data_IF_138149196056
#
_entry.id   IF_138149196056
#
_cell.length_a   1.000
_cell.length_b   1.000
_cell.length_c   1.000
_cell.angle_alpha   90.00
_cell.angle_beta   90.00
_cell.angle_gamma   90.00
#
_symmetry.space_group_name_H-M   'P 1'
#
loop_
_entity.id
_entity.type
_entity.pdbx_description
1 polymer ?
#
# COMPACT_ATOMS: atom_id res chain seq x y z
N UNK A 1 -40.59 23.04 -14.55
CA UNK A 1 -39.75 22.66 -15.53
C UNK A 1 -39.76 23.40 -16.96
N UNK A 2 -38.58 23.97 -17.19
CA UNK A 2 -38.22 24.35 -17.89
C UNK A 2 -37.37 23.51 -19.22
N UNK A 3 -38.21 23.27 -20.44
CA UNK A 3 -37.81 22.06 -21.27
C UNK A 3 -36.55 22.58 -21.61
N UNK A 4 -35.25 21.90 -21.52
CA UNK A 4 -33.97 21.79 -22.31
C UNK A 4 -34.01 21.78 -23.92
N UNK A 5 -33.45 22.61 -24.25
CA UNK A 5 -33.27 22.73 -25.47
C UNK A 5 -32.16 21.75 -25.77
N UNK A 6 -32.49 21.30 -27.44
CA UNK A 6 -31.55 19.64 -27.75
C UNK A 6 -29.79 20.31 -27.51
N UNK A 7 -29.43 21.41 -28.01
CA UNK A 7 -28.44 21.67 -27.84
C UNK A 7 -27.70 21.66 -26.33
N UNK A 8 -29.04 22.06 -24.88
CA UNK A 8 -28.09 22.47 -23.97
C UNK A 8 -28.25 20.46 -23.59
N UNK A 9 -28.76 19.75 -24.29
CA UNK A 9 -28.60 18.41 -24.03
C UNK A 9 -27.66 18.10 -24.02
N UNK A 10 -27.48 17.79 -25.34
CA UNK A 10 -25.59 17.64 -26.25
C UNK A 10 -24.49 18.11 -25.30
N UNK A 11 -24.79 19.75 -25.18
CA UNK A 11 -23.95 19.88 -23.61
C UNK A 11 -23.64 19.09 -22.53
N UNK A 12 -24.42 18.85 -22.17
CA UNK A 12 -24.87 18.26 -20.68
C UNK A 12 -24.42 16.86 -20.94
N UNK A 13 -24.79 16.11 -21.85
CA UNK A 13 -24.48 14.72 -22.27
C UNK A 13 -22.61 14.63 -22.49
N UNK A 14 -22.32 15.73 -22.71
CA UNK A 14 -20.70 15.91 -23.28
C UNK A 14 -19.87 15.78 -22.11
N UNK A 15 -20.03 16.88 -21.33
CA UNK A 15 -19.87 17.16 -19.82
C UNK A 15 -19.82 15.75 -19.30
N UNK A 16 -20.56 14.81 -18.68
CA UNK A 16 -21.13 13.99 -18.57
C UNK A 16 -20.22 12.76 -18.62
N UNK A 17 -19.91 12.88 -19.91
CA UNK A 17 -19.53 11.72 -20.55
C UNK A 17 -17.80 12.22 -19.95
N UNK A 18 -17.30 13.02 -20.39
CA UNK A 18 -15.84 13.95 -19.79
C UNK A 18 -15.48 13.43 -18.52
N UNK A 19 -16.48 13.70 -17.38
CA UNK A 19 -16.31 13.77 -15.98
C UNK A 19 -16.45 12.31 -15.42
N UNK A 20 -17.09 11.41 -16.44
CA UNK A 20 -17.27 9.97 -16.15
C UNK A 20 -15.52 9.32 -16.45
N UNK A 21 -15.09 9.88 -17.79
CA UNK A 21 -13.94 9.46 -17.92
C UNK A 21 -12.70 9.80 -16.82
N UNK A 22 -12.79 10.81 -16.82
CA UNK A 22 -11.73 11.64 -15.57
C UNK A 22 -12.13 10.76 -14.11
N UNK A 23 -12.93 9.82 -13.47
CA UNK A 23 -13.23 9.51 -12.72
C UNK A 23 -12.44 8.08 -12.82
N UNK A 24 -12.71 7.19 -13.94
CA UNK A 24 -12.04 6.43 -13.90
C UNK A 24 -10.56 6.26 -14.16
N UNK A 25 -10.29 7.42 -14.81
CA UNK A 25 -9.01 8.12 -15.50
C UNK A 25 -7.83 8.17 -13.78
N UNK A 26 -8.31 8.81 -12.94
CA UNK A 26 -7.95 8.78 -11.50
C UNK A 26 -7.88 7.57 -10.74
N UNK A 27 -9.08 6.92 -11.07
CA UNK A 27 -9.59 5.39 -10.47
C UNK A 27 -7.91 4.69 -10.95
N UNK A 28 -7.81 4.27 -12.03
CA UNK A 28 -6.30 3.69 -12.33
C UNK A 28 -5.32 4.37 -11.98
N UNK A 29 -5.26 5.77 -11.80
CA UNK A 29 -4.12 6.69 -11.32
C UNK A 29 -3.46 6.34 -10.21
N UNK A 30 -5.09 6.17 -8.89
CA UNK A 30 -4.59 5.51 -7.34
C UNK A 30 -4.16 4.17 -7.51
N UNK A 31 -4.94 3.51 -8.02
CA UNK A 31 -4.56 2.51 -8.27
C UNK A 31 -2.95 1.90 -8.38
N UNK A 32 -2.25 2.93 -9.25
CA UNK A 32 -1.00 2.49 -10.10
C UNK A 32 0.05 3.05 -8.73
N UNK A 33 -0.75 4.64 -8.27
CA UNK A 33 0.23 4.85 -6.74
C UNK A 33 -0.01 3.85 -5.71
N UNK A 34 -0.75 3.39 -5.31
CA UNK A 34 -0.93 2.00 -4.70
C UNK A 34 -0.10 1.46 -4.79
N UNK A 35 -0.03 0.63 -6.23
CA UNK A 35 0.58 -0.83 -6.23
C UNK A 35 2.12 -0.51 -6.57
N UNK A 36 2.48 1.18 -6.94
CA UNK A 36 4.39 1.63 -6.92
C UNK A 36 4.61 1.76 -5.20
N UNK A 37 3.61 2.07 -4.40
CA UNK A 37 4.02 2.37 -2.97
C UNK A 37 4.64 1.08 -2.40
N UNK A 38 3.44 -0.05 -2.84
CA UNK A 38 3.39 -0.86 -1.84
C UNK A 38 4.98 -2.13 -2.76
N UNK A 39 5.13 -2.05 -3.67
CA UNK A 39 6.39 -2.51 -4.32
C UNK A 39 7.21 -1.88 -3.94
N UNK A 40 7.48 -0.47 -3.87
CA UNK A 40 8.73 0.00 -3.17
C UNK A 40 9.14 -0.52 -1.82
N UNK A 41 8.08 -0.27 -1.13
CA UNK A 41 8.26 -0.85 0.28
C UNK A 41 8.52 -2.35 0.79
N UNK A 42 8.10 -3.13 -0.25
CA UNK A 42 8.39 -4.59 -0.46
C UNK A 42 9.93 -4.60 -0.73
N UNK A 43 10.26 -4.35 -2.05
CA UNK A 43 11.70 -4.71 -2.21
C UNK A 43 12.98 -3.68 -1.21
N UNK A 44 12.05 -2.38 -0.87
CA UNK A 44 12.97 -1.99 0.28
C UNK A 44 13.53 -2.64 1.75
N UNK A 45 12.24 -3.53 2.56
CA UNK A 45 12.38 -4.20 3.48
C UNK A 45 12.84 -5.71 2.95
N UNK A 46 13.18 -6.18 1.60
CA UNK A 46 13.60 -7.43 1.55
C UNK A 46 15.42 -6.65 1.43
N UNK A 47 15.63 -5.62 1.40
CA UNK A 47 17.00 -5.09 0.58
C UNK A 47 17.06 -5.24 2.15
N UNK A 48 16.53 -4.09 3.29
CA UNK A 48 16.95 -4.69 4.67
C UNK A 48 17.07 -5.70 5.41
N UNK A 49 16.55 -6.70 4.96
CA UNK A 49 16.72 -8.15 5.41
C UNK A 49 18.05 -8.95 5.17
N UNK A 50 18.37 -8.32 3.96
CA UNK A 50 20.13 -8.78 3.57
C UNK A 50 21.31 -8.08 4.35
N UNK A 51 20.45 -6.74 4.31
CA UNK A 51 22.18 -5.86 4.59
C UNK A 51 21.66 -5.06 5.44
N UNK A 52 21.63 -5.62 7.28
CA UNK A 52 21.27 -5.03 8.49
C UNK A 52 22.00 -3.80 8.79
N UNK A 53 20.83 -2.68 8.81
CA UNK A 53 21.94 -1.43 8.86
C UNK A 53 22.49 -1.31 10.83
N UNK A 54 23.63 -1.54 11.22
CA UNK A 54 23.93 -1.41 11.90
C UNK A 54 24.18 0.19 13.07
N UNK A 55 24.39 1.18 12.18
CA UNK A 55 23.98 2.64 12.98
C UNK A 55 23.15 3.44 13.22
N UNK A 56 22.77 3.64 14.23
CA UNK A 56 21.39 4.49 14.56
C UNK A 56 21.10 5.13 13.89
N UNK A 57 22.14 6.32 13.09
CA UNK A 57 22.08 7.38 12.51
C UNK A 57 21.56 7.20 10.92
N UNK A 58 21.84 6.06 10.29
CA UNK A 58 20.98 5.20 9.18
C UNK A 58 19.55 4.73 9.31
N UNK A 59 19.52 4.55 10.69
CA UNK A 59 18.20 4.05 10.92
C UNK A 59 17.29 4.88 10.73
N UNK A 60 17.44 6.18 11.55
CA UNK A 60 16.82 6.93 11.63
C UNK A 60 16.13 7.97 10.54
N UNK A 61 17.51 8.16 9.71
CA UNK A 61 17.69 8.04 8.70
C UNK A 61 16.34 7.74 6.79
N UNK A 62 16.48 6.50 7.67
CA UNK A 62 15.64 5.84 6.53
C UNK A 62 13.91 5.78 7.13
N UNK A 63 13.52 5.63 8.85
CA UNK A 63 12.56 6.06 8.85
C UNK A 63 11.93 7.12 8.59
N UNK A 64 13.17 8.37 8.16
CA UNK A 64 12.60 9.60 8.14
C UNK A 64 12.28 9.60 6.86
N UNK A 65 12.83 8.83 5.72
CA UNK A 65 12.80 8.43 4.28
C UNK A 65 11.10 7.87 3.81
N UNK A 66 11.37 6.88 4.74
CA UNK A 66 9.89 6.08 4.40
C UNK A 66 8.79 7.08 5.41
N UNK A 67 8.75 7.52 6.45
CA UNK A 67 7.48 9.06 6.75
C UNK A 67 7.26 9.46 5.35
N UNK A 68 8.76 10.55 4.94
CA UNK A 68 8.35 11.73 3.75
C UNK A 68 7.41 10.93 2.68
N UNK A 69 8.28 9.76 2.44
CA UNK A 69 7.63 8.71 1.20
C UNK A 69 5.99 8.60 1.36
N UNK A 70 5.57 8.30 2.73
CA UNK A 70 4.39 7.72 3.31
C UNK A 70 3.76 8.74 3.31
N UNK A 71 4.06 9.97 3.67
CA UNK A 71 3.19 11.95 3.93
C UNK A 71 2.99 12.03 2.21
N UNK A 72 3.81 12.32 1.46
CA UNK A 72 3.48 12.66 0.08
C UNK A 72 2.50 11.36 -0.54
N UNK A 73 2.72 10.36 -0.22
CA UNK A 73 1.75 9.35 -1.18
C UNK A 73 0.25 9.52 -0.45
N UNK A 74 0.09 10.17 0.99
CA UNK A 74 -0.91 10.60 1.80
C UNK A 74 -1.71 11.54 1.13
N UNK A 75 -0.96 12.55 0.93
CA UNK A 75 -1.06 13.97 0.07
C UNK A 75 -1.92 13.87 -0.86
N UNK A 76 -1.12 12.97 -1.73
CA UNK A 76 -1.71 12.86 -2.93
C UNK A 76 -3.26 11.82 -3.02
N UNK A 77 -3.43 11.07 -2.40
CA UNK A 77 -4.52 10.88 -2.35
C UNK A 77 -5.45 12.00 -1.33
N UNK A 78 -5.09 12.22 -0.04
CA UNK A 78 -6.37 13.15 -0.19
C UNK A 78 -6.72 14.30 -0.83
N UNK A 79 -5.79 14.74 -1.75
CA UNK A 79 -5.92 15.80 -2.81
C UNK A 79 -6.80 14.88 -3.72
N UNK A 80 -6.51 13.88 -4.16
CA UNK A 80 -7.50 13.30 -5.61
C UNK A 80 -9.20 12.85 -4.41
N UNK A 81 -9.04 12.44 -3.84
CA UNK A 81 -10.42 12.22 -2.82
C UNK A 81 -11.04 13.82 -2.89
N UNK A 82 -10.48 14.24 -2.60
CA UNK A 82 -11.37 16.21 -2.75
C UNK A 82 -11.64 16.24 -4.34
N UNK A 83 -10.84 15.96 -4.94
CA UNK A 83 -11.00 16.61 -6.37
C UNK A 83 -12.42 15.45 -7.20
N UNK A 84 -12.22 14.05 -6.15
CA UNK A 84 -13.53 13.01 -6.81
C UNK A 84 -14.73 13.58 -6.26
N UNK A 85 -14.81 14.45 -4.91
CA UNK A 85 -15.86 14.85 -4.39
C UNK A 85 -16.85 16.14 -5.39
N UNK A 86 -15.78 16.50 -5.70
CA UNK A 86 -15.99 17.74 -6.51
C UNK A 86 -16.67 17.40 -7.76
N UNK A 87 -16.18 16.34 -8.93
CA UNK A 87 -16.84 15.32 -9.92
C UNK A 87 -17.99 14.93 -9.89
N UNK A 88 -18.28 14.46 -8.70
CA UNK A 88 -19.12 13.72 -8.46
C UNK A 88 -20.21 14.41 -7.89
N UNK A 89 -20.28 15.36 -7.52
CA UNK A 89 -21.01 16.77 -7.37
C UNK A 89 -21.79 16.95 -7.96
N UNK A 90 -20.90 17.62 -9.16
CA UNK A 90 -21.06 17.81 -10.66
C UNK A 90 -22.16 16.86 -11.05
N UNK A 91 -21.22 15.98 -11.18
CA UNK A 91 -22.09 14.98 -12.08
C UNK A 91 -23.61 14.60 -11.36
N UNK A 92 -23.75 14.48 -9.70
CA UNK A 92 -24.92 14.79 -9.31
C UNK A 92 -25.91 15.78 -9.83
N UNK A 93 -25.48 16.73 -9.96
CA UNK A 93 -25.98 18.29 -9.94
C UNK A 93 -26.61 18.02 -11.67
N UNK A 94 -25.84 17.28 -12.47
CA UNK A 94 -26.07 17.18 -13.97
C UNK A 94 -27.36 16.16 -13.87
N UNK A 95 -27.29 15.06 -13.33
CA UNK A 95 -28.30 14.08 -12.99
C UNK A 95 -29.49 14.84 -12.61
N UNK A 96 -29.50 15.56 -11.29
CA UNK A 96 -30.40 16.04 -11.02
C UNK A 96 -31.24 16.60 -11.99
N UNK A 97 -30.50 17.68 -12.93
CA UNK A 97 -31.02 18.47 -14.38
C UNK A 97 -31.83 17.84 -15.65
N UNK A 98 -31.22 16.23 -15.88
CA UNK A 98 -32.11 15.74 -16.39
C UNK A 98 -33.29 14.66 -15.65
N UNK A 99 -33.40 14.82 -14.64
CA UNK A 99 -34.53 14.68 -13.64
C UNK A 99 -34.67 12.82 -13.24
N UNK A 100 -33.18 12.10 -13.52
CA UNK A 100 -32.72 10.81 -13.18
C UNK A 100 -32.50 10.55 -11.62
N UNK A 101 -32.21 11.45 -10.93
CA UNK A 101 -32.32 11.58 -9.73
C UNK A 101 -34.11 11.00 -8.76
N UNK A 102 -34.88 11.16 -9.31
CA UNK A 102 -36.40 11.14 -9.13
C UNK A 102 -36.46 9.45 -9.45
N UNK A 103 -36.58 9.11 -7.95
CA UNK A 103 -37.42 7.24 -8.19
C UNK A 103 -38.27 6.98 -9.31
N UNK A 104 -38.40 6.01 -9.78
CA UNK A 104 -38.82 5.07 -11.26
C UNK A 104 -38.76 6.07 -12.43
N UNK A 105 -37.98 6.80 -12.88
CA UNK A 105 -37.57 7.16 -14.00
C UNK A 105 -37.04 5.93 -14.80
N UNK A 106 -36.93 5.29 -14.96
CA UNK A 106 -36.35 3.94 -15.43
C UNK A 106 -37.23 2.93 -15.21
N UNK A 107 -38.27 2.98 -14.35
CA UNK A 107 -39.08 1.46 -13.97
C UNK A 107 -38.09 0.33 -12.78
N UNK A 108 -37.04 1.24 -12.59
CA UNK A 108 -36.12 0.81 -11.24
C UNK A 108 -36.61 1.09 -9.84
N UNK A 109 -37.08 0.60 -8.93
CA UNK A 109 -37.29 1.27 -7.71
C UNK A 109 -36.23 1.96 -7.02
N UNK A 110 -36.28 3.42 -7.01
CA UNK A 110 -34.86 4.33 -6.34
C UNK A 110 -33.99 5.08 -6.84
N UNK A 111 -33.41 5.96 -6.62
CA UNK A 111 -32.50 6.36 -7.75
C UNK A 111 -31.36 5.91 -7.89
N UNK A 112 -30.89 6.02 -9.65
CA UNK A 112 -30.11 5.13 -9.83
C UNK A 112 -28.37 5.46 -9.08
N UNK A 113 -28.60 6.69 -8.92
CA UNK A 113 -27.30 7.41 -7.96
C UNK A 113 -26.94 7.27 -7.07
N UNK A 114 -26.59 6.48 -6.30
CA UNK A 114 -25.92 5.91 -4.72
C UNK A 114 -25.85 7.81 -4.63
N UNK A 115 -26.46 8.48 -3.25
CA UNK A 115 -26.16 9.83 -2.57
C UNK A 115 -24.59 9.98 -2.74
N UNK A 116 -24.18 11.43 -3.40
CA UNK A 116 -23.10 11.95 -3.72
C UNK A 116 -21.79 11.71 -2.38
N UNK A 117 -22.37 11.38 -1.12
CA UNK A 117 -21.63 10.64 -0.15
C UNK A 117 -21.37 9.24 -0.05
N UNK A 118 -21.81 8.73 -0.97
CA UNK A 118 -21.57 7.00 -0.22
C UNK A 118 -19.93 6.50 -1.06
N UNK A 119 -19.92 6.79 -2.60
CA UNK A 119 -18.88 6.47 -3.37
C UNK A 119 -17.63 6.63 -3.07
N UNK A 120 -17.44 8.18 -2.96
CA UNK A 120 -16.15 8.71 -3.33
C UNK A 120 -15.44 8.80 -1.56
N UNK A 121 -16.13 8.83 -0.83
CA UNK A 121 -15.36 8.40 0.72
C UNK A 121 -14.95 6.89 1.58
N UNK A 122 -15.42 6.02 0.43
CA UNK A 122 -15.36 4.59 0.91
C UNK A 122 -13.93 4.47 0.71
N UNK A 123 -13.20 4.55 -0.24
CA UNK A 123 -11.51 4.08 -0.74
C UNK A 123 -10.69 4.71 -0.02
N UNK A 124 -10.46 6.00 0.30
CA UNK A 124 -9.66 6.91 1.10
C UNK A 124 -9.27 5.86 2.20
N UNK A 125 -10.14 5.54 3.25
CA UNK A 125 -9.86 5.20 4.66
C UNK A 125 -9.03 3.98 4.30
N UNK A 126 -9.41 2.76 3.07
CA UNK A 126 -8.54 1.47 2.66
C UNK A 126 -7.35 2.27 2.60
N UNK A 127 -6.92 3.06 1.46
CA UNK A 127 -5.83 3.41 1.06
C UNK A 127 -4.48 3.78 2.34
N UNK A 128 -5.58 4.61 2.83
CA UNK A 128 -4.60 5.12 4.52
C UNK A 128 -4.22 4.22 5.29
N UNK A 129 -5.20 3.13 5.59
CA UNK A 129 -4.67 1.80 5.89
C UNK A 129 -3.72 0.62 5.73
N UNK A 130 -3.79 0.93 4.21
CA UNK A 130 -2.35 -0.21 3.97
C UNK A 130 -1.15 0.89 3.97
N UNK A 131 -1.26 2.38 3.42
CA UNK A 131 0.16 2.92 3.54
C UNK A 131 0.60 2.73 4.79
N UNK A 132 -0.25 3.18 6.15
CA UNK A 132 0.05 3.26 7.64
C UNK A 132 0.53 2.02 8.01
N UNK A 133 0.09 0.60 7.14
CA UNK A 133 0.45 -0.76 7.56
C UNK A 133 1.90 -1.15 7.28
N UNK A 134 1.75 -0.40 5.57
CA UNK A 134 3.70 -0.81 5.38
C UNK A 134 4.34 -0.09 6.54
N UNK A 135 4.27 1.76 6.30
CA UNK A 135 4.93 2.08 7.52
C UNK A 135 5.41 1.73 8.25
N UNK A 136 4.04 1.18 9.28
CA UNK A 136 4.38 0.47 10.56
C UNK A 136 5.49 -0.70 10.35
N UNK A 137 4.81 -1.78 9.43
CA UNK A 137 5.83 -2.65 9.24
C UNK A 137 7.30 -2.63 9.32
N UNK A 138 7.48 -1.70 8.10
CA UNK A 138 9.01 -1.51 7.83
C UNK A 138 9.67 -0.79 9.02
N UNK A 139 9.34 0.31 9.78
CA UNK A 139 9.51 0.32 11.20
C UNK A 139 9.71 -0.55 12.05
N UNK A 140 9.13 -1.21 12.30
CA UNK A 140 9.27 -2.48 13.12
C UNK A 140 10.42 -3.52 12.63
N UNK A 141 10.17 -3.12 11.16
CA UNK A 141 11.27 -4.65 10.74
C UNK A 141 12.93 -3.76 11.11
N UNK A 142 13.32 -2.61 11.14
CA UNK A 142 13.83 -1.89 11.23
C UNK A 142 14.39 -1.52 12.39
N UNK A 143 13.65 -1.72 13.30
CA UNK A 143 13.80 -1.48 15.18
C UNK A 143 13.98 -3.50 15.33
N UNK A 144 13.79 -4.09 14.90
CA UNK A 144 13.79 -5.40 15.24
C UNK A 144 15.28 -6.57 15.05
N UNK A 145 16.14 -5.46 14.21
CA UNK A 145 17.18 -5.80 13.86
C UNK A 145 18.34 -6.25 14.64
N UNK A 146 18.52 -5.29 15.60
CA UNK A 146 19.43 -5.21 17.03
C UNK A 146 19.21 -7.15 17.85
N UNK A 147 17.61 -7.00 17.97
CA UNK A 147 17.29 -8.28 18.57
C UNK A 147 17.52 -9.48 17.56
N UNK A 148 17.81 -9.78 16.44
CA UNK A 148 17.56 -11.16 16.19
C UNK A 148 19.35 -11.04 15.86
N UNK A 149 20.08 -10.57 16.07
CA UNK A 149 21.86 -10.29 16.12
C UNK A 149 22.33 -11.36 17.55
N UNK A 150 21.26 -10.38 18.14
CA UNK A 150 21.41 -11.00 19.84
C UNK A 150 21.25 -12.28 19.90
N UNK A 151 20.06 -12.63 19.51
CA UNK A 151 19.54 -14.21 19.89
C UNK A 151 20.55 -15.34 18.83
N UNK A 152 20.73 -14.66 17.42
CA UNK A 152 22.08 -15.48 16.67
C UNK A 152 22.96 -15.67 17.21
N UNK A 153 23.94 -14.75 18.31
CA UNK A 153 24.98 -14.91 18.68
C UNK A 153 24.55 -15.83 20.30
N UNK A 154 23.60 -15.80 20.96
CA UNK A 154 23.43 -16.73 22.24
C UNK A 154 23.33 -18.11 21.76
N UNK A 155 22.59 -18.75 20.75
CA UNK A 155 22.58 -20.13 20.13
C UNK A 155 23.96 -20.63 20.26
N UNK A 156 24.06 -21.67 20.88
CA UNK A 156 25.48 -22.25 21.77
C UNK A 156 25.33 -23.17 20.25
N UNK A 157 26.80 -22.68 19.51
CA UNK A 157 27.33 -23.47 18.40
C UNK A 157 27.36 -24.74 18.65
N UNK A 158 26.30 -25.80 18.09
CA UNK A 158 26.16 -27.40 18.26
C UNK A 158 27.62 -28.16 17.46
N UNK A 159 28.78 -28.23 18.26
CA UNK A 159 29.74 -28.40 17.62
C UNK A 159 29.21 -29.42 17.55
N UNK A 160 29.37 -30.69 16.24
CA UNK A 160 29.15 -31.48 15.85
C UNK A 160 30.30 -32.22 15.40
N UNK A 161 30.68 -33.08 16.48
CA UNK A 161 31.85 -33.90 16.42
C UNK A 161 31.83 -35.59 15.67
N UNK A 162 32.65 -35.52 14.67
CA UNK A 162 32.77 -36.35 13.99
C UNK A 162 33.92 -37.55 14.57
N UNK A 163 33.36 -38.90 14.63
CA UNK A 163 34.39 -39.91 15.36
C UNK A 163 34.44 -41.10 14.53
N UNK A 164 35.16 -40.77 13.54
CA UNK A 164 35.62 -42.31 12.12
C UNK A 164 36.41 -43.33 12.83
N UNK A 165 36.33 -43.06 14.17
CA UNK A 165 37.32 -44.56 14.83
C UNK A 165 38.02 -44.17 15.77
N UNK A 166 38.07 -45.90 16.90
CA UNK A 166 39.19 -46.23 18.08
C UNK A 166 40.24 -45.69 17.25
N UNK A 167 41.23 -45.31 18.29
CA UNK A 167 42.21 -45.18 17.95
C UNK A 167 43.12 -46.69 18.67
N UNK A 168 44.04 -47.13 18.61
CA UNK A 168 44.75 -48.36 19.20
C UNK A 168 44.73 -48.38 20.63
N UNK A 169 44.03 -47.22 21.33
CA UNK A 169 44.02 -47.80 23.14
C UNK A 169 42.70 -47.80 23.51
N UNK A 170 41.96 -47.68 22.40
CA UNK A 170 40.47 -47.89 22.61
C UNK A 170 39.81 -46.72 22.53
N UNK A 171 39.99 -45.34 22.79
CA UNK A 171 39.51 -44.20 22.61
C UNK A 171 39.16 -43.27 21.67
N UNK A 172 37.98 -42.99 21.54
CA UNK A 172 37.54 -42.63 19.97
C UNK A 172 38.10 -41.01 19.71
N UNK A 173 39.08 -40.62 19.18
CA UNK A 173 39.36 -39.63 18.26
C UNK A 173 38.11 -38.93 17.60
N UNK A 174 37.62 -38.22 18.53
CA UNK A 174 36.58 -37.18 17.82
C UNK A 174 37.31 -35.91 17.05
N UNK A 175 37.06 -35.68 16.08
CA UNK A 175 37.42 -34.26 15.41
C UNK A 175 36.57 -33.37 15.40
N UNK A 176 36.71 -32.21 15.90
CA UNK A 176 35.23 -31.38 15.45
C UNK A 176 35.28 -31.01 14.13
N UNK A 177 34.21 -31.13 13.51
CA UNK A 177 33.92 -31.28 12.54
C UNK A 177 33.50 -29.35 11.96
N UNK A 178 34.61 -28.78 11.50
CA UNK A 178 34.30 -27.29 11.45
C UNK A 178 33.31 -26.98 10.13
N UNK A 179 32.43 -26.75 10.89
CA UNK A 179 31.07 -26.53 10.61
C UNK A 179 31.00 -24.83 9.94
N UNK A 180 32.15 -24.54 9.18
CA UNK A 180 32.26 -23.00 8.65
C UNK A 180 31.81 -22.81 7.49
N UNK A 181 30.58 -22.49 7.41
CA UNK A 181 30.50 -21.64 5.77
C UNK A 181 31.79 -20.95 4.96
N UNK A 182 32.60 -21.45 4.79
CA UNK A 182 33.89 -20.97 4.07
C UNK A 182 32.89 -19.70 3.02
N UNK A 183 33.15 -18.42 3.53
CA UNK A 183 32.97 -17.20 2.40
C UNK A 183 33.51 -17.36 1.67
#
# INVERSE_FOLDING_TARGET
MIPLTQDQIAILKSKYEDHTEDLRFRTGQDFKLLSGFVTLNLVLAAWLSTHPLQAMAFRVGFMAFSVGVSGATFMLFVRNTRRRKVIVEILHNINEAFGFTKGNAYGIPGPINPTSNLTTTYWLPWYLAVVSLFTLGQTFVIFSQPYTKAASDEIPRIEVFFCPGMDSVGIPRCKPVSTAPRR
#
